data_IF_806714587993
#
_entry.id   IF_806714587993
#
_cell.length_a   1.000
_cell.length_b   1.000
_cell.length_c   1.000
_cell.angle_alpha   90.00
_cell.angle_beta   90.00
_cell.angle_gamma   90.00
#
_symmetry.space_group_name_H-M   'P 1'
#
loop_
_entity.id
_entity.type
_entity.pdbx_description
1 polymer ?
#
# COMPACT_ATOMS: atom_id res chain seq x y z
N UNK A 1 15.89 49.61 -68.21
CA UNK A 1 16.85 48.40 -68.22
C UNK A 1 15.59 46.94 -67.98
N UNK A 2 15.38 46.53 -69.23
CA UNK A 2 14.58 45.18 -69.09
C UNK A 2 15.95 43.90 -69.24
N UNK A 3 15.26 43.22 -67.76
CA UNK A 3 15.78 42.17 -67.76
C UNK A 3 15.34 41.06 -68.87
N UNK A 4 16.58 40.25 -69.20
CA UNK A 4 16.76 39.58 -70.40
C UNK A 4 15.29 38.10 -70.07
N UNK A 5 14.62 37.86 -70.83
CA UNK A 5 13.28 36.48 -70.13
C UNK A 5 14.08 35.15 -69.69
N UNK A 6 15.20 35.07 -70.40
CA UNK A 6 15.84 33.88 -70.02
C UNK A 6 16.46 33.60 -68.42
N UNK A 7 16.28 34.86 -67.69
CA UNK A 7 17.54 35.16 -66.29
C UNK A 7 15.92 35.05 -65.29
N UNK A 8 14.80 35.30 -65.95
CA UNK A 8 13.25 35.01 -65.01
C UNK A 8 13.09 33.96 -65.27
N UNK A 9 12.87 33.12 -66.45
CA UNK A 9 12.67 31.72 -66.22
C UNK A 9 13.47 31.20 -65.40
N UNK A 10 14.80 30.88 -65.66
CA UNK A 10 16.03 30.42 -64.48
C UNK A 10 15.36 30.74 -63.49
N UNK A 11 15.23 32.08 -62.44
CA UNK A 11 15.09 32.57 -61.21
C UNK A 11 13.79 32.43 -61.01
N UNK A 12 12.77 31.51 -61.62
CA UNK A 12 11.54 30.97 -61.33
C UNK A 12 11.70 29.63 -61.24
N UNK A 13 12.82 28.48 -62.37
CA UNK A 13 12.45 27.78 -62.48
C UNK A 13 13.85 27.32 -61.01
N UNK A 14 14.23 27.69 -60.39
CA UNK A 14 15.12 27.27 -59.07
C UNK A 14 14.53 28.09 -57.90
N UNK A 15 13.64 28.85 -57.84
CA UNK A 15 12.66 29.29 -56.41
C UNK A 15 11.71 27.60 -56.79
N UNK A 16 10.92 27.22 -57.93
CA UNK A 16 10.09 26.41 -57.84
C UNK A 16 10.59 24.79 -57.27
N UNK A 17 11.64 25.14 -57.97
CA UNK A 17 12.58 23.98 -57.87
C UNK A 17 12.53 23.71 -56.04
N UNK A 18 12.85 24.67 -55.40
CA UNK A 18 13.37 24.62 -53.96
C UNK A 18 11.67 25.05 -53.29
N UNK A 19 10.62 25.28 -53.51
CA UNK A 19 9.49 25.44 -52.78
C UNK A 19 8.72 24.01 -52.95
N UNK A 20 9.38 23.50 -54.06
CA UNK A 20 8.61 21.82 -54.90
C UNK A 20 9.40 20.85 -53.78
N UNK A 21 10.84 21.48 -53.74
CA UNK A 21 11.43 20.25 -52.49
C UNK A 21 11.10 20.52 -51.14
N UNK A 22 11.15 21.66 -50.65
CA UNK A 22 10.76 21.94 -49.57
C UNK A 22 9.01 21.15 -48.90
N UNK A 23 8.39 21.28 -49.90
CA UNK A 23 6.85 20.78 -50.13
C UNK A 23 6.80 19.17 -49.58
N UNK A 24 7.70 18.61 -50.65
CA UNK A 24 7.95 16.72 -50.79
C UNK A 24 8.20 16.45 -49.16
N UNK A 25 9.36 17.31 -48.81
CA UNK A 25 10.28 17.05 -47.26
C UNK A 25 8.95 17.05 -46.48
N UNK A 26 8.41 17.90 -46.30
CA UNK A 26 7.10 18.74 -45.71
C UNK A 26 6.10 17.21 -45.44
N UNK A 27 6.15 17.08 -46.53
CA UNK A 27 5.03 16.14 -46.76
C UNK A 27 5.37 14.48 -46.43
N UNK A 28 6.64 14.45 -46.47
CA UNK A 28 6.85 13.04 -46.61
C UNK A 28 7.16 12.80 -44.61
N UNK A 29 8.02 14.03 -43.75
CA UNK A 29 7.89 14.34 -42.87
C UNK A 29 6.63 14.29 -42.07
N UNK A 30 5.84 14.83 -42.72
CA UNK A 30 4.16 14.70 -41.76
C UNK A 30 3.76 13.11 -42.34
N UNK A 31 3.46 12.50 -43.10
CA UNK A 31 3.63 11.44 -43.21
C UNK A 31 4.01 10.16 -42.69
N UNK A 32 5.61 10.51 -42.28
CA UNK A 32 6.18 9.66 -41.18
C UNK A 32 5.44 9.60 -39.48
N UNK A 33 5.19 10.98 -39.22
CA UNK A 33 5.01 11.57 -37.95
C UNK A 33 3.58 10.99 -38.05
N UNK A 34 2.48 10.82 -39.06
CA UNK A 34 1.53 10.23 -39.08
C UNK A 34 1.29 8.49 -38.74
N UNK A 35 2.38 8.10 -39.38
CA UNK A 35 2.52 6.53 -39.17
C UNK A 35 3.13 5.71 -37.88
N UNK A 36 4.46 6.85 -37.73
CA UNK A 36 4.97 7.11 -35.85
C UNK A 36 3.75 6.50 -34.44
N UNK A 37 3.26 7.70 -34.98
CA UNK A 37 1.92 8.37 -34.04
C UNK A 37 0.88 7.24 -33.96
N UNK A 38 0.45 6.93 -35.61
CA UNK A 38 -0.29 5.21 -35.74
C UNK A 38 0.23 4.63 -35.05
N UNK A 39 1.30 4.04 -35.10
CA UNK A 39 1.99 2.76 -34.66
C UNK A 39 2.29 2.96 -33.17
N UNK A 40 2.28 4.23 -32.70
CA UNK A 40 3.15 4.05 -31.03
C UNK A 40 1.66 4.07 -30.22
N UNK A 41 0.46 4.67 -30.49
CA UNK A 41 -0.57 4.58 -30.39
C UNK A 41 -1.60 3.13 -30.31
N UNK A 42 -0.92 2.24 -31.50
CA UNK A 42 -1.42 1.25 -31.49
C UNK A 42 -0.39 0.11 -30.52
N UNK A 43 0.52 0.29 -30.59
CA UNK A 43 1.75 -0.24 -29.13
C UNK A 43 1.23 0.44 -27.86
N UNK A 44 0.94 1.45 -27.67
CA UNK A 44 0.68 1.84 -26.30
C UNK A 44 -0.86 1.45 -25.84
N UNK A 45 -1.78 1.09 -26.90
CA UNK A 45 -3.14 -0.01 -27.05
C UNK A 45 -2.82 -0.95 -26.76
N UNK A 46 -2.18 -1.55 -27.04
CA UNK A 46 -1.63 -3.02 -26.76
C UNK A 46 -1.39 -3.64 -26.24
N UNK A 47 -0.33 -2.53 -25.39
CA UNK A 47 0.66 -2.95 -24.11
C UNK A 47 -0.48 -2.45 -22.78
N UNK A 48 -1.10 -1.95 -23.23
CA UNK A 48 -2.49 -1.29 -22.10
C UNK A 48 -3.11 -2.44 -22.08
N UNK A 49 -3.62 -2.93 -23.04
CA UNK A 49 -4.25 -4.08 -23.11
C UNK A 49 -3.98 -5.50 -22.73
N UNK A 50 -2.68 -5.59 -22.78
CA UNK A 50 -1.43 -6.36 -21.93
C UNK A 50 -1.56 -6.56 -20.65
N UNK A 51 -1.21 -5.09 -20.38
CA UNK A 51 -1.37 -4.89 -18.91
C UNK A 51 -2.60 -5.46 -18.38
N UNK A 52 -3.30 -5.18 -18.53
CA UNK A 52 -4.66 -5.15 -18.20
C UNK A 52 -5.28 -6.22 -18.15
N UNK A 53 -4.41 -7.40 -19.07
CA UNK A 53 -5.41 -8.29 -18.85
C UNK A 53 -4.25 -9.38 -18.07
N UNK A 54 -2.91 -8.76 -17.77
CA UNK A 54 -1.66 -9.90 -16.85
C UNK A 54 -2.65 -9.35 -15.43
N UNK A 55 -2.35 -7.88 -15.24
CA UNK A 55 -3.43 -7.46 -13.91
C UNK A 55 -4.58 -8.42 -13.45
N UNK A 56 -5.85 -8.80 -14.41
CA UNK A 56 -6.53 -9.47 -14.07
C UNK A 56 -6.74 -11.23 -14.22
N UNK A 57 -5.48 -11.62 -14.59
CA UNK A 57 -5.03 -12.95 -14.29
C UNK A 57 -4.47 -13.48 -12.92
N UNK A 58 -3.74 -12.42 -12.86
CA UNK A 58 -2.77 -12.20 -11.34
C UNK A 58 -3.88 -12.18 -10.18
N UNK A 59 -4.61 -11.10 -10.15
CA UNK A 59 -5.90 -11.06 -9.42
C UNK A 59 -6.76 -12.09 -9.51
N UNK A 60 -7.14 -13.05 -10.17
CA UNK A 60 -7.73 -14.13 -10.32
C UNK A 60 -6.75 -15.22 -9.40
N UNK A 61 -5.77 -15.59 -10.11
CA UNK A 61 -4.68 -16.67 -9.11
C UNK A 61 -4.81 -15.85 -7.52
N UNK A 62 -4.47 -14.79 -7.31
CA UNK A 62 -4.31 -14.60 -6.47
C UNK A 62 -5.69 -15.19 -4.80
N UNK A 63 -6.94 -14.58 -5.59
CA UNK A 63 -8.07 -15.35 -5.06
C UNK A 63 -8.55 -16.63 -4.85
N UNK A 64 -7.71 -17.22 -5.64
CA UNK A 64 -8.36 -18.96 -6.01
C UNK A 64 -6.95 -19.51 -5.00
N UNK A 65 -5.71 -18.89 -4.73
CA UNK A 65 -5.10 -18.93 -3.36
C UNK A 65 -5.27 -18.45 -2.08
N UNK A 66 -5.91 -17.92 -2.26
CA UNK A 66 -6.34 -17.12 -0.83
C UNK A 66 -7.48 -18.03 -0.25
N UNK A 67 -8.50 -18.87 -1.64
CA UNK A 67 -9.17 -19.79 -1.28
C UNK A 67 -8.74 -21.50 -0.33
N UNK A 68 -7.62 -21.15 -1.30
CA UNK A 68 -6.98 -22.75 -0.93
C UNK A 68 -6.49 -22.69 0.07
N UNK A 69 -5.61 -21.47 0.93
CA UNK A 69 -5.24 -21.38 1.92
C UNK A 69 -6.44 -21.04 2.86
N UNK A 70 -7.14 -20.85 2.61
CA UNK A 70 -8.51 -20.56 3.62
C UNK A 70 -9.12 -22.00 4.01
N UNK A 71 -9.25 -22.95 2.56
CA UNK A 71 -9.61 -24.28 2.97
C UNK A 71 -8.80 -24.66 4.01
N UNK A 72 -7.43 -25.03 3.63
CA UNK A 72 -6.28 -25.47 4.52
C UNK A 72 -5.81 -25.09 5.72
N UNK A 73 -6.59 -23.72 6.06
CA UNK A 73 -6.33 -23.44 7.12
C UNK A 73 -7.33 -24.03 8.30
N UNK A 74 -8.61 -23.82 7.36
CA UNK A 74 -9.96 -24.78 8.06
C UNK A 74 -10.39 -25.83 8.53
N UNK A 75 -9.36 -27.08 7.35
CA UNK A 75 -9.26 -28.16 7.80
C UNK A 75 -8.16 -28.73 8.64
N UNK A 76 -7.19 -28.00 8.99
CA UNK A 76 -6.02 -27.96 9.82
C UNK A 76 -6.65 -27.67 11.44
N UNK A 77 -7.11 -26.73 11.56
CA UNK A 77 -8.15 -26.02 12.77
C UNK A 77 -8.75 -27.19 13.37
N UNK A 78 -9.73 -27.44 12.66
CA UNK A 78 -10.86 -28.46 12.53
C UNK A 78 -10.44 -29.85 12.83
N UNK A 79 -8.85 -30.45 12.12
CA UNK A 79 -9.08 -31.82 12.45
C UNK A 79 -9.10 -32.86 11.68
N UNK A 80 -10.56 -32.24 10.57
CA UNK A 80 -11.14 -33.19 9.74
C UNK A 80 -11.25 -33.25 7.81
N UNK A 81 -11.16 -33.79 7.28
CA UNK A 81 -11.32 -33.84 6.01
C UNK A 81 -12.54 -33.00 5.51
N UNK A 82 -12.38 -31.65 4.78
CA UNK A 82 -12.92 -31.22 4.11
C UNK A 82 -12.82 -31.81 2.35
N UNK A 83 -14.67 -31.38 1.79
CA UNK A 83 -14.56 -31.82 0.23
C UNK A 83 -13.11 -31.32 -0.54
N UNK A 84 -12.44 -32.55 -0.97
CA UNK A 84 -11.28 -31.93 -1.72
C UNK A 84 -10.49 -31.74 -0.48
N UNK A 85 -10.03 -31.94 0.49
CA UNK A 85 -8.84 -31.68 1.45
C UNK A 85 -8.52 -32.61 1.94
N UNK A 86 -7.28 -33.54 1.82
CA UNK A 86 -7.08 -34.87 2.49
C UNK A 86 -6.06 -34.35 3.54
N UNK A 87 -6.11 -34.99 4.89
CA UNK A 87 -5.29 -34.94 5.61
C UNK A 87 -4.55 -36.14 5.76
N UNK A 88 -3.20 -36.17 5.44
CA UNK A 88 -2.46 -37.32 5.93
C UNK A 88 -0.93 -36.73 5.85
N UNK A 89 0.03 -37.43 6.51
CA UNK A 89 1.29 -37.33 6.19
C UNK A 89 1.56 -36.77 4.89
N UNK A 90 2.74 -35.52 4.88
CA UNK A 90 3.43 -35.40 3.80
C UNK A 90 4.42 -36.59 3.22
N UNK A 91 4.20 -36.61 2.02
CA UNK A 91 5.26 -37.65 1.67
C UNK A 91 6.68 -37.26 1.49
N UNK A 92 7.23 -38.90 1.87
CA UNK A 92 8.47 -38.55 2.14
C UNK A 92 10.01 -37.63 1.81
N UNK A 93 9.92 -37.73 0.21
CA UNK A 93 10.31 -36.78 -0.39
C UNK A 93 10.01 -35.28 -0.27
N UNK A 94 8.70 -34.73 0.12
CA UNK A 94 8.16 -33.55 0.40
C UNK A 94 9.08 -33.09 1.45
N UNK A 95 8.76 -33.89 2.52
CA UNK A 95 9.26 -33.57 4.39
C UNK A 95 10.45 -33.36 4.07
N UNK A 96 11.36 -33.95 3.39
CA UNK A 96 12.61 -34.26 3.01
C UNK A 96 13.33 -32.82 2.64
N UNK A 97 12.04 -31.59 1.75
CA UNK A 97 12.35 -30.85 1.24
C UNK A 97 12.32 -29.61 2.10
N UNK A 98 11.59 -29.68 2.97
CA UNK A 98 10.99 -29.03 4.01
C UNK A 98 12.15 -27.98 4.97
N UNK A 99 13.23 -28.38 4.70
CA UNK A 99 14.15 -28.05 5.53
C UNK A 99 14.44 -26.36 5.90
N UNK A 100 14.20 -25.70 6.61
CA UNK A 100 13.99 -24.24 6.57
C UNK A 100 12.86 -23.39 6.32
N UNK A 101 11.64 -24.20 6.37
CA UNK A 101 10.41 -24.01 5.83
C UNK A 101 9.96 -23.35 7.06
N UNK A 102 9.05 -22.53 7.39
CA UNK A 102 7.94 -22.07 8.78
C UNK A 102 6.61 -22.39 8.92
N UNK A 103 6.23 -23.10 9.68
CA UNK A 103 5.16 -23.52 10.02
C UNK A 103 4.03 -22.57 9.79
N UNK A 104 3.02 -23.03 9.16
CA UNK A 104 1.75 -22.02 8.65
C UNK A 104 2.01 -21.74 7.02
N UNK A 105 3.38 -21.86 7.09
CA UNK A 105 3.75 -21.25 4.97
C UNK A 105 2.84 -21.97 4.18
N UNK A 106 2.31 -21.31 3.42
CA UNK A 106 1.53 -22.39 2.19
C UNK A 106 2.84 -22.52 1.10
N UNK A 107 2.93 -23.97 0.70
CA UNK A 107 3.91 -24.45 -0.31
C UNK A 107 3.04 -25.34 -1.42
N UNK A 108 3.61 -25.51 -2.33
CA UNK A 108 2.97 -26.00 -4.01
C UNK A 108 4.35 -27.09 -4.13
N UNK A 109 3.92 -28.28 -4.34
CA UNK A 109 4.62 -29.26 -4.99
C UNK A 109 4.32 -30.10 -6.28
N UNK A 110 4.96 -30.15 -6.79
CA UNK A 110 4.49 -30.94 -8.19
C UNK A 110 4.67 -31.77 -7.97
N UNK A 111 3.34 -32.90 -8.50
CA UNK A 111 3.41 -34.01 -8.19
C UNK A 111 3.80 -34.97 -10.16
N UNK A 112 4.72 -36.04 -9.62
CA UNK A 112 4.91 -36.57 -10.79
C UNK A 112 3.79 -37.35 -11.94
N UNK A 113 4.21 -37.04 -12.92
CA UNK A 113 3.30 -36.93 -13.73
C UNK A 113 2.81 -38.93 -14.23
N UNK A 114 1.47 -38.99 -13.64
CA UNK A 114 0.51 -39.82 -14.13
C UNK A 114 0.44 -40.20 -15.70
N UNK A 115 0.73 -41.43 -16.55
CA UNK A 115 0.91 -41.68 -17.54
C UNK A 115 -0.50 -41.07 -18.29
N UNK A 116 -1.52 -41.25 -17.89
CA UNK A 116 -2.91 -40.81 -18.39
C UNK A 116 -4.04 -39.76 -17.40
N UNK A 117 -3.01 -39.18 -16.06
CA UNK A 117 -3.84 -38.26 -15.68
C UNK A 117 -3.74 -36.56 -16.06
N UNK A 118 -4.39 -35.77 -15.56
CA UNK A 118 -3.70 -34.27 -16.05
C UNK A 118 -2.59 -34.04 -14.58
N UNK A 119 -2.24 -32.97 -15.03
CA UNK A 119 -0.93 -32.37 -14.16
C UNK A 119 -1.60 -32.13 -12.80
N UNK A 120 -0.78 -32.23 -11.90
CA UNK A 120 -1.38 -31.97 -10.44
C UNK A 120 -0.36 -31.37 -9.63
N UNK A 121 -0.41 -30.52 -8.70
CA UNK A 121 0.36 -29.48 -7.90
C UNK A 121 0.10 -29.77 -6.20
N UNK A 122 0.57 -30.58 -5.58
CA UNK A 122 -0.39 -30.19 -4.05
C UNK A 122 0.45 -29.25 -3.32
N UNK A 123 -1.11 -28.76 -2.46
CA UNK A 123 -0.72 -27.23 -2.14
C UNK A 123 -1.05 -27.78 -0.54
N UNK A 124 0.07 -27.43 0.78
CA UNK A 124 -0.15 -27.86 1.38
C UNK A 124 0.38 -26.44 2.57
N UNK A 125 0.17 -26.91 3.78
CA UNK A 125 0.94 -25.69 4.77
C UNK A 125 1.58 -26.22 6.03
N UNK A 126 2.90 -25.72 5.93
CA UNK A 126 3.70 -26.51 6.49
C UNK A 126 3.63 -26.95 7.64
N UNK A 127 3.59 -28.16 8.14
CA UNK A 127 3.39 -28.72 9.74
C UNK A 127 4.25 -28.47 10.81
N UNK A 128 3.91 -27.84 11.70
CA UNK A 128 4.48 -27.20 13.11
C UNK A 128 5.78 -28.42 13.35
N UNK A 129 5.53 -29.80 13.01
CA UNK A 129 6.70 -30.86 13.14
C UNK A 129 6.31 -31.89 12.51
N UNK A 130 7.73 -32.47 12.00
CA UNK A 130 7.92 -33.17 10.89
C UNK A 130 7.04 -34.48 10.96
N UNK A 131 6.21 -34.75 10.01
CA UNK A 131 5.21 -36.42 10.08
C UNK A 131 4.12 -36.10 10.82
N UNK A 132 3.84 -34.87 11.30
CA UNK A 132 2.50 -33.97 11.78
C UNK A 132 1.23 -34.80 10.42
N UNK A 133 0.26 -35.25 10.65
CA UNK A 133 -1.22 -35.02 10.11
C UNK A 133 -1.31 -33.41 9.18
N UNK A 134 -1.31 -33.58 7.58
CA UNK A 134 -0.99 -31.86 7.28
C UNK A 134 -2.21 -31.89 6.09
N UNK A 135 -2.67 -31.26 6.11
CA UNK A 135 -4.48 -31.14 5.22
C UNK A 135 -3.07 -30.77 3.86
N UNK A 136 -3.98 -31.10 2.70
CA UNK A 136 -3.54 -31.37 1.46
C UNK A 136 -4.49 -30.99 0.58
N UNK A 137 -4.16 -30.56 -0.90
CA UNK A 137 -5.33 -30.28 -1.67
C UNK A 137 -4.34 -29.98 -3.14
N UNK A 138 -4.74 -31.59 -3.85
CA UNK A 138 -4.62 -31.56 -5.43
C UNK A 138 -5.30 -30.18 -5.91
N UNK A 139 -4.38 -29.98 -6.83
CA UNK A 139 -4.93 -28.39 -8.19
C UNK A 139 -4.23 -29.24 -9.11
N UNK A 140 -5.56 -29.37 -10.19
CA UNK A 140 -4.52 -29.55 -11.51
C UNK A 140 -3.86 -28.15 -12.14
N UNK A 141 -3.32 -28.24 -12.38
CA UNK A 141 -1.62 -27.74 -13.28
C UNK A 141 -3.11 -27.13 -14.21
N UNK A 142 -3.86 -27.31 -15.42
CA UNK A 142 -5.17 -26.99 -16.11
C UNK A 142 -5.72 -25.97 -15.81
N UNK A 143 -6.23 -25.57 -14.37
CA UNK A 143 -6.48 -25.09 -13.71
C UNK A 143 -5.92 -23.71 -13.55
N UNK A 144 -4.63 -23.94 -13.06
CA UNK A 144 -3.65 -22.55 -12.53
C UNK A 144 -3.33 -22.27 -14.55
N UNK A 145 -3.29 -23.05 -15.17
CA UNK A 145 -3.05 -22.49 -16.59
C UNK A 145 -3.97 -21.77 -16.90
N UNK A 146 -5.40 -22.20 -17.04
CA UNK A 146 -6.19 -21.51 -17.42
C UNK A 146 -6.56 -20.08 -16.57
N UNK A 147 -6.45 -20.17 -15.70
CA UNK A 147 -6.48 -18.74 -14.99
C UNK A 147 -4.66 -17.87 -15.13
N UNK A 148 -3.58 -18.45 -15.93
CA UNK A 148 -2.44 -17.58 -16.41
C UNK A 148 -2.63 -17.90 -17.98
N UNK A 149 -3.55 -18.42 -18.87
CA UNK A 149 -3.90 -18.33 -19.78
C UNK A 149 -3.86 -16.98 -20.63
N UNK A 150 -2.48 -16.56 -21.19
CA UNK A 150 -2.38 -15.32 -21.46
C UNK A 150 -2.95 -14.61 -22.81
N UNK A 151 -3.57 -13.90 -23.41
CA UNK A 151 -4.22 -13.46 -24.76
C UNK A 151 -3.51 -13.85 -25.86
N UNK A 152 -3.65 -14.49 -26.81
CA UNK A 152 -3.23 -15.00 -27.97
C UNK A 152 -2.00 -13.63 -28.21
N UNK A 153 -0.61 -13.97 -28.17
CA UNK A 153 0.50 -13.19 -28.32
C UNK A 153 1.30 -13.02 -27.24
N UNK A 154 0.93 -12.59 -26.34
CA UNK A 154 1.06 -12.63 -25.07
C UNK A 154 1.96 -13.80 -24.32
N UNK A 155 3.19 -13.64 -23.67
CA UNK A 155 3.85 -14.58 -22.87
C UNK A 155 3.49 -13.98 -21.69
N UNK A 156 2.82 -14.62 -20.38
CA UNK A 156 2.73 -14.46 -18.93
C UNK A 156 4.43 -15.28 -18.52
N UNK A 157 5.08 -14.52 -18.00
CA UNK A 157 5.91 -14.94 -17.16
C UNK A 157 5.72 -14.44 -15.54
N UNK A 158 5.25 -15.66 -14.74
CA UNK A 158 5.09 -15.53 -12.65
C UNK A 158 6.69 -15.51 -12.68
N UNK A 159 6.92 -14.73 -11.75
CA UNK A 159 8.47 -14.48 -11.00
C UNK A 159 8.00 -14.12 -9.92
N UNK A 160 7.85 -15.29 -9.07
CA UNK A 160 7.52 -15.01 -7.23
C UNK A 160 8.84 -14.58 -6.85
N UNK A 161 8.57 -13.48 -6.27
CA UNK A 161 10.00 -13.09 -4.75
C UNK A 161 10.92 -13.83 -4.45
N UNK A 162 10.92 -15.31 -4.63
CA UNK A 162 11.57 -16.35 -4.41
C UNK A 162 12.33 -16.88 -5.49
N UNK A 163 12.56 -16.06 -6.93
CA UNK A 163 13.17 -16.45 -7.93
C UNK A 163 12.58 -17.90 -9.19
N UNK A 164 11.06 -18.28 -8.57
CA UNK A 164 10.39 -19.11 -9.42
C UNK A 164 10.26 -18.74 -10.51
N UNK A 165 9.79 -19.56 -11.58
CA UNK A 165 9.65 -19.24 -12.77
C UNK A 165 8.73 -19.98 -13.53
N UNK A 166 7.19 -19.45 -13.62
CA UNK A 166 6.10 -19.69 -14.37
C UNK A 166 6.09 -19.07 -15.65
N UNK A 167 6.46 -19.63 -16.74
CA UNK A 167 6.52 -19.92 -18.01
C UNK A 167 5.46 -20.10 -18.75
N UNK A 168 4.48 -19.44 -19.14
CA UNK A 168 3.83 -19.93 -19.36
C UNK A 168 3.27 -19.30 -21.27
N UNK A 169 4.13 -20.03 -22.03
CA UNK A 169 3.98 -19.69 -23.70
C UNK A 169 3.21 -20.01 -24.39
N UNK A 170 1.80 -19.79 -24.80
CA UNK A 170 1.40 -20.52 -25.79
C UNK A 170 1.78 -20.39 -27.18
N UNK A 171 2.24 -20.82 -27.82
CA UNK A 171 2.26 -21.30 -29.64
C UNK A 171 1.35 -22.27 -30.09
N UNK A 172 0.65 -22.11 -30.82
CA UNK A 172 -0.46 -23.55 -31.51
C UNK A 172 0.13 -24.44 -31.75
N UNK A 173 0.12 -25.48 -30.50
CA UNK A 173 0.50 -27.03 -30.73
C UNK A 173 1.38 -27.90 -29.67
N UNK A 174 2.18 -26.79 -28.56
CA UNK A 174 2.73 -27.58 -27.66
C UNK A 174 3.03 -26.44 -26.66
N UNK A 175 2.47 -27.25 -25.29
CA UNK A 175 2.78 -25.88 -23.58
C UNK A 175 3.85 -26.82 -23.33
N UNK A 176 4.50 -26.31 -23.02
CA UNK A 176 5.74 -26.89 -22.11
C UNK A 176 6.05 -25.69 -20.88
N UNK A 177 6.01 -26.55 -19.69
CA UNK A 177 6.36 -25.73 -18.29
C UNK A 177 6.95 -26.90 -17.30
N UNK A 178 8.34 -25.91 -16.93
CA UNK A 178 9.72 -26.55 -15.72
C UNK A 178 9.59 -25.32 -14.76
N UNK A 179 9.98 -26.28 -13.57
CA UNK A 179 9.51 -25.44 -12.22
C UNK A 179 10.98 -26.11 -11.68
N UNK A 180 11.86 -24.82 -11.61
CA UNK A 180 12.94 -24.63 -10.35
C UNK A 180 12.75 -23.59 -9.14
N UNK A 181 13.67 -23.43 -8.21
CA UNK A 181 13.35 -22.86 -7.06
C UNK A 181 14.69 -22.29 -6.81
N UNK A 182 15.48 -20.86 -5.98
CA UNK A 182 15.70 -20.43 -5.43
C UNK A 182 15.71 -19.17 -5.81
N UNK A 183 16.13 -18.07 -4.70
CA UNK A 183 15.96 -16.95 -4.14
C UNK A 183 16.20 -15.68 -4.67
N UNK A 184 15.34 -14.54 -4.48
CA UNK A 184 15.99 -13.00 -4.68
C UNK A 184 15.39 -11.77 -5.74
N UNK A 185 14.32 -11.14 -5.46
CA UNK A 185 13.65 -10.05 -6.17
C UNK A 185 13.06 -9.95 -7.42
N UNK A 186 12.05 -8.94 -7.58
CA UNK A 186 10.80 -9.06 -8.82
C UNK A 186 11.62 -8.59 -9.96
N UNK A 187 12.21 -8.91 -11.01
CA UNK A 187 12.27 -7.82 -12.17
C UNK A 187 11.37 -8.64 -13.32
N UNK A 188 11.00 -7.46 -14.07
CA UNK A 188 10.34 -7.60 -15.35
C UNK A 188 11.08 -7.46 -16.96
N UNK A 189 11.26 -8.01 -17.52
CA UNK A 189 11.93 -7.98 -18.47
C UNK A 189 10.71 -8.46 -20.06
N UNK A 190 10.28 -8.17 -20.52
CA UNK A 190 9.55 -8.12 -21.98
C UNK A 190 10.48 -8.28 -23.35
N UNK A 191 10.29 -9.27 -24.12
CA UNK A 191 10.77 -9.59 -25.79
C UNK A 191 10.23 -9.39 -26.55
N UNK A 192 9.81 -8.79 -27.47
CA UNK A 192 9.33 -9.28 -28.54
C UNK A 192 9.90 -9.23 -30.10
N UNK A 193 9.85 -10.65 -30.40
CA UNK A 193 10.88 -10.50 -31.58
C UNK A 193 10.31 -10.09 -33.35
N UNK A 194 10.42 -9.60 -33.82
CA UNK A 194 10.41 -9.35 -35.10
C UNK A 194 11.35 -9.76 -36.20
N UNK A 195 11.89 -11.12 -36.74
CA UNK A 195 12.40 -11.53 -37.63
C UNK A 195 11.39 -12.14 -38.69
N UNK A 196 11.40 -11.33 -39.82
CA UNK A 196 12.10 -11.49 -41.40
C UNK A 196 11.42 -10.33 -41.99
N UNK A 197 13.02 -9.69 -42.72
CA UNK A 197 13.14 -9.39 -44.14
C UNK A 197 14.11 -8.52 -44.34
N UNK A 198 15.38 -9.36 -44.81
CA UNK A 198 16.12 -9.02 -45.79
C UNK A 198 16.53 -7.48 -45.92
N UNK A 199 18.16 -7.82 -45.25
CA UNK A 199 19.71 -6.74 -46.11
C UNK A 199 19.26 -6.70 -47.82
N UNK A 200 19.65 -5.64 -47.97
CA UNK A 200 20.17 -5.54 -49.44
C UNK A 200 19.10 -4.80 -50.08
N UNK A 201 18.67 -2.97 -50.07
CA UNK A 201 18.89 -2.11 -51.11
C UNK A 201 19.28 -0.90 -50.83
N UNK A 202 19.95 -0.51 -51.55
CA UNK A 202 20.63 0.79 -51.64
C UNK A 202 21.65 1.72 -50.85
N UNK A 203 22.66 1.47 -50.58
CA UNK A 203 23.72 1.91 -49.70
C UNK A 203 24.49 3.41 -50.48
N UNK A 204 23.28 4.83 -50.91
CA UNK A 204 23.46 6.12 -50.88
C UNK A 204 23.13 6.76 -49.32
N UNK A 205 22.63 6.56 -48.38
CA UNK A 205 22.72 7.51 -47.51
C UNK A 205 23.67 8.09 -46.34
N UNK A 206 24.67 7.01 -46.63
CA UNK A 206 25.70 7.30 -45.66
C UNK A 206 26.30 8.52 -44.97
N UNK A 207 25.95 9.56 -45.79
CA UNK A 207 26.74 10.80 -45.90
C UNK A 207 25.66 11.78 -44.94
N UNK A 208 24.38 11.94 -44.94
CA UNK A 208 23.70 12.17 -44.01
C UNK A 208 23.61 11.58 -42.56
N UNK A 209 23.97 10.42 -42.67
CA UNK A 209 23.94 9.69 -41.10
C UNK A 209 24.80 10.36 -40.01
N UNK A 210 26.36 11.36 -40.74
CA UNK A 210 27.00 11.60 -39.83
C UNK A 210 26.50 13.17 -39.43
N UNK A 211 25.95 13.83 -40.00
CA UNK A 211 25.30 15.08 -38.98
C UNK A 211 24.20 14.48 -38.39
N UNK A 212 23.31 13.68 -38.69
CA UNK A 212 22.47 13.09 -37.73
C UNK A 212 22.66 12.79 -36.27
N UNK A 213 23.90 11.84 -36.26
CA UNK A 213 24.71 11.26 -35.24
C UNK A 213 25.35 12.39 -34.60
N UNK A 214 25.71 13.27 -35.07
CA UNK A 214 25.86 14.19 -34.06
C UNK A 214 24.91 14.80 -33.13
N UNK A 215 23.69 15.52 -33.90
CA UNK A 215 22.44 15.69 -33.11
C UNK A 215 22.10 14.53 -32.55
N UNK A 216 21.99 13.43 -32.73
CA UNK A 216 21.64 12.52 -31.74
C UNK A 216 22.42 11.98 -30.55
N UNK A 217 23.43 12.42 -30.66
CA UNK A 217 24.24 12.39 -29.37
C UNK A 217 24.49 13.18 -28.17
N UNK A 218 24.24 14.58 -29.13
CA UNK A 218 23.54 15.68 -27.84
C UNK A 218 22.28 15.72 -26.90
N UNK A 219 21.34 14.95 -27.83
CA UNK A 219 19.77 14.41 -27.58
C UNK A 219 20.10 13.21 -26.33
N UNK A 220 20.85 12.63 -26.63
CA UNK A 220 21.49 11.42 -25.70
C UNK A 220 21.32 11.87 -24.45
N UNK A 221 22.43 12.67 -24.69
CA UNK A 221 23.06 12.97 -22.68
C UNK A 221 21.53 14.36 -21.95
N UNK A 222 20.79 14.68 -22.70
CA UNK A 222 19.83 15.23 -22.60
C UNK A 222 18.46 14.11 -22.40
N UNK A 223 18.25 13.17 -22.67
CA UNK A 223 17.00 11.95 -22.24
C UNK A 223 17.62 11.41 -21.30
N UNK A 224 19.02 11.28 -20.68
CA UNK A 224 19.62 10.48 -19.31
C UNK A 224 18.82 11.54 -18.10
N UNK A 225 19.10 12.53 -18.78
CA UNK A 225 18.34 13.69 -17.36
C UNK A 225 16.83 13.60 -17.71
N UNK A 226 15.94 13.25 -18.61
CA UNK A 226 14.82 13.02 -18.74
C UNK A 226 14.49 11.69 -18.08
N UNK A 227 14.66 10.50 -18.22
CA UNK A 227 14.58 9.10 -17.97
C UNK A 227 14.76 8.93 -16.17
N UNK A 228 15.52 9.87 -15.43
CA UNK A 228 15.77 9.81 -14.20
C UNK A 228 14.79 10.26 -13.78
N UNK A 229 14.41 11.64 -14.34
CA UNK A 229 12.53 12.31 -13.98
C UNK A 229 11.32 11.48 -14.37
N UNK A 230 11.76 10.57 -15.52
CA UNK A 230 10.44 10.24 -15.59
C UNK A 230 10.61 8.91 -14.89
N UNK A 231 11.52 8.18 -14.59
CA UNK A 231 11.39 7.00 -13.52
C UNK A 231 11.12 7.26 -11.93
N UNK A 232 11.38 8.51 -11.90
CA UNK A 232 10.79 9.02 -10.05
C UNK A 232 9.21 9.57 -10.77
N UNK A 233 8.21 10.11 -11.61
CA UNK A 233 7.49 10.00 -12.03
C UNK A 233 6.48 8.49 -12.09
N UNK A 234 7.08 7.69 -12.99
CA UNK A 234 6.76 6.32 -12.70
C UNK A 234 6.61 5.40 -12.01
N UNK A 235 7.69 5.61 -10.91
CA UNK A 235 7.39 5.57 -9.29
C UNK A 235 6.35 6.20 -8.38
N UNK A 236 5.75 7.30 -9.08
CA UNK A 236 4.62 7.80 -8.91
C UNK A 236 3.18 7.11 -8.89
N UNK A 237 3.13 7.13 -10.62
CA UNK A 237 1.94 6.78 -11.17
C UNK A 237 1.90 5.61 -10.81
N UNK A 238 2.83 4.74 -11.03
CA UNK A 238 2.49 3.13 -10.41
C UNK A 238 2.01 2.44 -8.77
N UNK A 239 2.07 3.67 -8.13
CA UNK A 239 1.50 3.64 -6.46
C UNK A 239 0.06 4.38 -7.04
N UNK A 240 -0.36 5.34 -7.61
CA UNK A 240 -1.80 5.53 -7.58
C UNK A 240 -2.64 4.69 -8.62
N UNK A 241 -1.85 3.71 -9.32
CA UNK A 241 -2.60 2.84 -10.06
C UNK A 241 -2.78 1.54 -9.32
N UNK A 242 -2.00 1.15 -8.48
CA UNK A 242 -1.88 -0.02 -7.71
C UNK A 242 -3.17 0.52 -6.77
N UNK A 243 -3.39 1.93 -6.18
CA UNK A 243 -4.75 2.33 -5.28
C UNK A 243 -6.13 1.92 -6.08
N UNK A 244 -5.88 2.38 -7.43
CA UNK A 244 -7.21 3.03 -8.09
C UNK A 244 -7.85 1.12 -8.21
N UNK A 245 -7.04 -0.57 -8.89
CA UNK A 245 -7.32 -1.13 -9.04
C UNK A 245 -7.78 -2.09 -7.53
N UNK A 246 -7.25 -2.07 -6.61
CA UNK A 246 -7.63 -2.17 -5.36
C UNK A 246 -9.15 -1.28 -4.69
N UNK A 247 -9.37 -0.36 -5.54
CA UNK A 247 -10.84 0.08 -5.20
C UNK A 247 -12.12 -0.53 -5.94
N UNK A 248 -11.70 -1.17 -7.18
CA UNK A 248 -12.40 -1.42 -8.05
C UNK A 248 -13.29 -2.72 -7.83
N UNK A 249 -11.64 -4.28 -7.13
CA UNK A 249 -12.27 -5.36 -6.83
C UNK A 249 -13.35 -5.04 -5.43
N UNK A 250 -12.89 -4.11 -4.83
CA UNK A 250 -13.56 -3.62 -3.32
C UNK A 250 -15.06 -3.34 -3.32
N UNK A 251 -15.82 -3.69 -4.74
CA UNK A 251 -16.75 -2.56 -5.14
C UNK A 251 -17.66 -3.67 -5.71
N UNK A 252 -17.28 -5.22 -5.85
CA UNK A 252 -18.52 -6.42 -6.40
C UNK A 252 -18.80 -7.23 -5.49
N UNK A 253 -17.22 -7.77 -4.03
CA UNK A 253 -18.26 -8.10 -2.88
C UNK A 253 -18.51 -7.52 -2.40
N UNK A 254 -19.17 -6.45 -2.58
CA UNK A 254 -19.15 -5.22 -1.43
C UNK A 254 -20.52 -5.18 -0.81
N UNK A 255 -21.09 -5.64 -1.09
CA UNK A 255 -22.37 -4.73 -0.46
C UNK A 255 -23.35 -5.28 0.68
N UNK A 256 -22.70 -6.59 1.11
CA UNK A 256 -23.06 -7.58 2.51
C UNK A 256 -21.94 -6.72 3.42
N UNK A 257 -21.28 -7.20 2.94
CA UNK A 257 -20.18 -6.73 3.70
C UNK A 257 -19.42 -5.19 3.91
N UNK A 258 -19.77 -4.16 2.73
CA UNK A 258 -20.27 -3.08 3.64
C UNK A 258 -21.26 -2.54 4.46
N UNK A 259 -22.40 -3.22 4.18
CA UNK A 259 -23.41 -3.22 4.96
C UNK A 259 -23.07 -3.94 6.75
N UNK A 260 -22.25 -4.65 6.51
CA UNK A 260 -21.19 -5.49 7.64
C UNK A 260 -20.42 -4.11 8.29
N UNK A 261 -19.96 -3.99 7.37
CA UNK A 261 -18.20 -2.73 7.74
C UNK A 261 -19.19 -1.30 8.09
N UNK A 262 -20.38 -1.04 7.92
CA UNK A 262 -21.18 0.41 8.01
C UNK A 262 -21.94 -0.03 9.27
N UNK A 263 -22.32 -0.81 9.48
CA UNK A 263 -23.30 -1.99 10.84
C UNK A 263 -21.94 -1.97 11.62
N UNK A 264 -20.22 -2.14 11.86
CA UNK A 264 -19.13 -2.26 12.68
C UNK A 264 -18.72 -0.91 12.85
N UNK A 265 -18.72 0.00 12.08
CA UNK A 265 -18.61 1.59 12.07
C UNK A 265 -19.25 2.23 12.98
N UNK A 266 -20.74 2.02 12.34
CA UNK A 266 -22.15 2.35 13.91
C UNK A 266 -21.29 1.87 14.82
N UNK A 267 -21.51 0.78 15.31
CA UNK A 267 -21.80 0.05 16.47
C UNK A 267 -20.09 0.14 17.13
N UNK A 268 -19.13 0.72 16.28
CA UNK A 268 -17.71 1.59 17.05
C UNK A 268 -18.25 3.09 17.62
N UNK A 269 -18.85 3.79 16.41
CA UNK A 269 -19.28 5.07 16.79
C UNK A 269 -19.74 5.23 18.20
N UNK A 270 -21.15 4.21 17.92
CA UNK A 270 -22.15 4.22 19.72
C UNK A 270 -21.44 3.94 20.74
N UNK A 271 -20.66 3.53 20.18
CA UNK A 271 -19.93 2.56 21.40
C UNK A 271 -18.76 3.65 21.62
N UNK A 272 -18.63 4.83 21.12
CA UNK A 272 -17.67 6.17 21.19
C UNK A 272 -18.49 6.81 23.21
N UNK A 273 -17.70 7.00 23.96
CA UNK A 273 -17.86 7.32 25.24
C UNK A 273 -18.65 8.91 25.10
N UNK A 274 -17.62 9.59 24.53
CA UNK A 274 -18.16 11.12 23.86
C UNK A 274 -18.96 11.32 23.09
N UNK A 275 -19.65 12.97 22.67
CA UNK A 275 -20.68 12.68 21.49
C UNK A 275 -19.93 12.80 20.71
N UNK A 276 -19.77 12.33 19.72
CA UNK A 276 -19.12 11.96 17.97
C UNK A 276 -19.29 11.61 16.76
N UNK A 277 -19.11 12.73 15.73
CA UNK A 277 -19.95 12.36 14.62
C UNK A 277 -18.65 12.56 13.99
N UNK A 278 -19.17 11.88 12.79
CA UNK A 278 -17.78 11.17 11.21
C UNK A 278 -18.08 12.37 9.87
N UNK A 279 -17.21 13.00 9.62
CA UNK A 279 -17.09 13.98 8.34
C UNK A 279 -15.93 13.14 7.14
N UNK A 280 -16.61 13.35 6.44
CA UNK A 280 -15.82 12.61 5.54
C UNK A 280 -14.94 13.74 4.79
N UNK A 281 -13.79 13.19 3.47
CA UNK A 281 -13.14 14.04 3.51
C UNK A 281 -13.70 15.27 2.37
N UNK A 282 -14.38 14.98 2.05
CA UNK A 282 -15.94 15.37 1.35
C UNK A 282 -16.19 16.82 1.94
N UNK A 283 -16.09 16.89 3.61
CA UNK A 283 -16.22 17.37 4.63
C UNK A 283 -18.25 17.09 4.32
N UNK A 284 -18.84 16.06 4.38
CA UNK A 284 -19.97 15.83 4.82
C UNK A 284 -20.08 14.88 5.74
N UNK A 285 -21.31 14.98 6.70
CA UNK A 285 -21.08 14.24 7.83
C UNK A 285 -21.91 13.07 7.16
N UNK A 286 -21.19 11.56 7.65
CA UNK A 286 -21.72 10.04 7.59
C UNK A 286 -21.77 9.53 8.89
N UNK A 287 -21.50 9.64 9.68
CA UNK A 287 -21.41 9.02 10.91
C UNK A 287 -21.99 9.77 12.31
N UNK A 288 -22.72 9.30 13.18
CA UNK A 288 -22.36 9.68 14.35
C UNK A 288 -23.44 8.83 15.61
N UNK A 289 -23.00 9.00 17.11
CA UNK A 289 -23.59 8.30 17.94
C UNK A 289 -24.87 9.51 18.66
N UNK A 290 -25.62 9.26 19.52
CA UNK A 290 -26.75 9.29 19.59
C UNK A 290 -26.20 10.69 20.93
N UNK A 291 -25.58 10.45 21.77
CA UNK A 291 -24.76 11.58 22.44
C UNK A 291 -24.56 13.14 21.56
N UNK A 292 -24.39 12.63 20.40
CA UNK A 292 -24.10 13.69 19.23
C UNK A 292 -25.03 14.54 18.84
N UNK A 293 -26.38 13.32 18.70
CA UNK A 293 -27.68 13.84 18.69
C UNK A 293 -27.97 14.54 19.07
N UNK A 294 -28.38 13.96 20.45
CA UNK A 294 -28.77 15.16 21.34
C UNK A 294 -28.32 16.60 21.66
N UNK A 295 -26.89 16.75 21.18
CA UNK A 295 -26.35 18.86 21.04
C UNK A 295 -26.76 18.96 19.75
N UNK A 296 -27.48 18.54 19.00
CA UNK A 296 -28.36 19.38 17.83
C UNK A 296 -29.78 19.26 18.20
N UNK A 297 -30.22 20.46 16.99
CA UNK A 297 -32.05 19.83 17.01
C UNK A 297 -32.35 18.77 16.09
N UNK A 298 -32.89 18.00 16.09
CA UNK A 298 -33.33 16.77 16.02
C UNK A 298 -33.50 16.72 14.02
N UNK A 299 -33.87 18.10 13.62
CA UNK A 299 -33.82 18.49 12.35
C UNK A 299 -33.14 18.80 12.03
N UNK A 300 -31.68 19.06 12.39
CA UNK A 300 -30.64 19.04 11.55
C UNK A 300 -29.95 18.28 11.68
N UNK A 301 -29.77 16.69 11.77
CA UNK A 301 -29.01 15.81 11.92
C UNK A 301 -29.04 14.69 10.59
N UNK A 302 -28.25 15.13 9.44
CA UNK A 302 -28.81 14.40 8.32
C UNK A 302 -27.75 13.66 7.75
N UNK A 303 -27.42 12.41 7.06
CA UNK A 303 -25.98 11.93 6.26
C UNK A 303 -26.38 13.26 4.99
N UNK A 304 -24.91 13.64 4.26
CA UNK A 304 -24.35 14.30 3.89
C UNK A 304 -24.43 15.72 4.22
N UNK A 305 -24.78 15.96 5.27
CA UNK A 305 -25.03 17.41 5.94
C UNK A 305 -23.54 18.63 6.03
N UNK A 306 -23.52 19.34 4.82
CA UNK A 306 -22.09 19.91 4.73
C UNK A 306 -21.60 19.97 5.81
N UNK A 307 -20.26 20.39 5.87
CA UNK A 307 -19.45 20.83 7.30
C UNK A 307 -19.76 22.10 7.96
N UNK A 308 -19.70 22.55 6.62
CA UNK A 308 -20.44 24.46 7.26
C UNK A 308 -21.64 24.82 7.56
N UNK A 309 -22.39 23.76 7.51
CA UNK A 309 -23.87 23.92 7.97
C UNK A 309 -23.47 23.09 9.39
N UNK A 310 -23.13 21.81 9.65
CA UNK A 310 -23.06 21.58 11.18
C UNK A 310 -21.84 22.67 11.75
N UNK A 311 -21.64 22.79 11.38
CA UNK A 311 -20.88 24.06 12.48
C UNK A 311 -21.01 25.75 12.79
N UNK A 312 -22.34 25.36 12.14
CA UNK A 312 -23.04 27.04 12.46
C UNK A 312 -23.72 26.38 13.82
N UNK A 313 -23.98 25.45 13.71
CA UNK A 313 -24.40 24.94 15.61
C UNK A 313 -23.67 24.47 16.27
N UNK A 314 -22.44 24.39 16.42
CA UNK A 314 -21.21 23.95 17.08
C UNK A 314 -20.32 25.27 16.92
N UNK A 315 -20.03 25.43 17.94
CA UNK A 315 -18.54 26.08 18.06
C UNK A 315 -17.70 25.74 17.70
N UNK A 316 -17.10 25.37 16.48
CA UNK A 316 -16.21 24.93 15.94
C UNK A 316 -14.76 25.83 16.30
N UNK A 317 -14.61 26.59 17.08
CA UNK A 317 -13.30 27.21 17.43
C UNK A 317 -11.66 26.24 17.49
N UNK A 318 -10.81 26.09 16.52
CA UNK A 318 -9.69 25.82 17.23
C UNK A 318 -9.05 26.37 18.05
N UNK A 319 -8.76 24.94 19.18
CA UNK A 319 -8.29 25.08 20.49
C UNK A 319 -7.09 26.31 20.16
N UNK A 320 -6.34 26.71 19.66
CA UNK A 320 -5.45 27.64 19.61
C UNK A 320 -6.27 29.39 19.51
N UNK A 321 -7.15 28.99 18.94
CA UNK A 321 -7.96 30.80 18.82
C UNK A 321 -8.56 31.59 19.56
N UNK A 322 -8.81 30.51 21.15
CA UNK A 322 -10.11 30.87 21.78
C UNK A 322 -9.44 31.59 23.34
N UNK A 323 -9.34 33.43 22.91
CA UNK A 323 -9.07 34.17 23.27
C UNK A 323 -9.55 34.26 24.97
N UNK A 324 -10.68 33.20 25.82
CA UNK A 324 -11.81 33.19 26.44
C UNK A 324 -12.45 34.09 26.55
N UNK A 325 -13.02 35.24 25.69
CA UNK A 325 -14.18 36.00 25.61
C UNK A 325 -15.50 35.28 24.72
N UNK A 326 -15.78 34.30 26.22
CA UNK A 326 -16.99 33.58 25.84
C UNK A 326 -18.75 34.61 25.16
N UNK A 327 -19.14 34.12 24.25
CA UNK A 327 -20.40 35.16 23.70
C UNK A 327 -21.59 34.32 24.54
N UNK A 328 -22.52 34.79 24.81
CA UNK A 328 -23.57 34.33 25.84
C UNK A 328 -24.49 33.10 24.77
N UNK A 329 -23.63 31.98 24.37
CA UNK A 329 -24.26 31.01 23.71
C UNK A 329 -23.93 30.01 24.31
N UNK A 330 -24.40 28.49 25.09
CA UNK A 330 -24.35 27.77 24.95
C UNK A 330 -23.99 26.21 24.22
N UNK A 331 -23.00 26.75 23.07
CA UNK A 331 -22.83 25.94 22.02
C UNK A 331 -21.83 25.04 22.97
N UNK A 332 -22.21 23.60 21.98
CA UNK A 332 -20.75 22.77 22.57
C UNK A 332 -19.69 22.66 21.95
N UNK A 333 -18.50 22.28 22.84
CA UNK A 333 -16.97 22.68 22.06
C UNK A 333 -16.72 21.72 21.66
N UNK A 334 -16.14 21.66 20.41
CA UNK A 334 -15.83 20.23 19.54
C UNK A 334 -14.12 20.33 18.91
N UNK A 335 -13.67 19.28 19.62
CA UNK A 335 -12.08 19.26 19.34
C UNK A 335 -12.15 18.23 17.49
N UNK A 336 -11.92 18.94 16.84
CA UNK A 336 -11.95 18.21 15.23
C UNK A 336 -10.19 17.32 14.81
N UNK A 337 -10.86 16.50 14.82
CA UNK A 337 -9.27 14.83 14.75
C UNK A 337 -9.39 15.19 13.16
N UNK A 338 -8.27 15.09 12.47
CA UNK A 338 -8.03 14.40 11.03
C UNK A 338 -7.44 13.28 10.90
N UNK A 339 -8.10 12.07 10.56
CA UNK A 339 -7.80 11.03 10.32
C UNK A 339 -6.87 10.76 9.32
N UNK A 340 -6.31 9.29 8.98
CA UNK A 340 -5.26 9.50 7.73
C UNK A 340 -5.77 9.27 6.86
N UNK A 341 -7.04 9.28 6.21
CA UNK A 341 -7.67 9.07 4.97
C UNK A 341 -8.00 10.63 4.35
N UNK A 342 -7.87 11.50 5.25
CA UNK A 342 -8.13 12.79 5.10
C UNK A 342 -10.00 13.13 5.55
N UNK A 343 -10.50 12.19 6.09
CA UNK A 343 -11.77 12.12 7.14
C UNK A 343 -11.69 12.97 8.71
N UNK A 344 -12.66 13.48 8.82
CA UNK A 344 -12.13 14.67 10.44
C UNK A 344 -13.33 13.47 11.83
N UNK A 345 -13.51 13.22 12.82
CA UNK A 345 -13.44 13.13 13.89
C UNK A 345 -13.77 14.33 14.50
N UNK A 346 -15.37 15.14 15.34
CA UNK A 346 -15.86 16.00 15.45
C UNK A 346 -16.03 15.09 16.74
N UNK A 347 -15.76 15.51 18.05
CA UNK A 347 -15.21 14.90 19.27
C UNK A 347 -15.91 16.50 20.21
N UNK A 348 -17.11 15.90 20.43
CA UNK A 348 -17.85 17.29 21.57
C UNK A 348 -16.88 17.23 22.62
N UNK A 349 -16.36 17.80 23.40
CA UNK A 349 -16.05 17.88 24.84
C UNK A 349 -17.40 18.38 25.89
N UNK A 350 -17.74 17.31 26.48
CA UNK A 350 -18.53 17.51 27.53
C UNK A 350 -18.51 18.73 28.02
N UNK A 351 -19.24 19.83 28.22
CA UNK A 351 -18.91 20.48 29.06
C UNK A 351 -18.83 20.28 30.60
N UNK A 352 -18.29 19.30 30.44
CA UNK A 352 -17.65 18.84 31.99
C UNK A 352 -16.95 20.24 32.73
N UNK A 353 -16.71 20.65 33.31
CA UNK A 353 -15.80 21.51 33.67
C UNK A 353 -14.72 20.82 33.84
N UNK A 354 -13.42 21.26 32.88
CA UNK A 354 -11.91 20.86 32.81
C UNK A 354 -11.91 20.47 34.73
N UNK A 355 -11.48 19.21 34.48
CA UNK A 355 -11.24 18.64 36.00
C UNK A 355 -10.39 19.47 36.81
N UNK A 356 -11.23 20.22 37.98
CA UNK A 356 -10.25 20.85 38.83
C UNK A 356 -8.88 20.46 38.73
N UNK A 357 -7.95 21.39 39.06
CA UNK A 357 -6.59 21.22 38.65
C UNK A 357 -5.88 19.55 39.95
N UNK A 358 -6.94 19.87 40.75
CA UNK A 358 -6.51 18.46 42.19
C UNK A 358 -7.20 17.69 41.28
N UNK A 359 -8.17 17.43 41.02
CA UNK A 359 -8.72 16.04 39.92
C UNK A 359 -7.95 15.83 38.70
N UNK A 360 -7.31 16.62 37.90
CA UNK A 360 -6.17 16.26 36.65
C UNK A 360 -5.23 15.83 37.11
N UNK A 361 -4.62 15.91 38.45
CA UNK A 361 -3.03 15.57 39.45
C UNK A 361 -3.71 14.27 39.89
N UNK A 362 -5.10 13.92 40.62
CA UNK A 362 -5.68 12.57 41.33
C UNK A 362 -5.23 11.81 39.58
N UNK A 363 -5.79 12.07 38.28
CA UNK A 363 -5.74 11.14 37.35
C UNK A 363 -4.72 10.71 37.04
N UNK A 364 -3.85 12.02 36.71
CA UNK A 364 -2.28 11.15 36.96
C UNK A 364 -1.64 10.84 37.46
N UNK A 365 -1.73 10.67 38.99
CA UNK A 365 -1.25 9.59 39.96
C UNK A 365 -1.67 8.46 39.36
N UNK A 366 -3.08 8.25 39.43
CA UNK A 366 -3.70 6.89 39.45
C UNK A 366 -2.92 6.05 37.86
N UNK A 367 -3.14 7.33 36.77
CA UNK A 367 -2.12 6.34 35.91
C UNK A 367 -0.53 6.27 35.64
N UNK A 368 0.02 7.03 36.41
CA UNK A 368 1.52 6.89 36.69
C UNK A 368 1.59 5.66 37.43
N UNK A 369 0.77 5.10 38.49
CA UNK A 369 0.53 4.19 39.12
C UNK A 369 -0.01 3.18 38.89
N UNK A 370 -0.34 2.93 37.60
CA UNK A 370 -0.76 2.09 36.71
C UNK A 370 0.62 1.65 35.67
N UNK A 371 1.48 2.76 34.78
CA UNK A 371 1.80 2.06 34.15
C UNK A 371 3.14 1.96 35.04
N UNK A 372 3.60 2.24 35.89
CA UNK A 372 5.27 1.82 36.72
C UNK A 372 5.45 0.48 37.36
N UNK A 373 4.51 -0.41 37.14
CA UNK A 373 4.83 -2.28 37.32
C UNK A 373 4.66 -2.18 35.86
N UNK A 374 4.15 -2.25 34.83
CA UNK A 374 5.00 -2.61 33.53
C UNK A 374 5.88 -2.02 32.98
N UNK A 375 6.34 -0.53 33.21
CA UNK A 375 8.10 -0.71 32.88
C UNK A 375 9.07 -1.01 33.78
N UNK A 376 8.52 -1.38 35.16
CA UNK A 376 9.47 -2.39 36.02
C UNK A 376 9.53 -3.88 35.43
N UNK A 377 8.30 -4.33 35.38
CA UNK A 377 8.25 -5.89 34.57
C UNK A 377 9.27 -5.92 33.30
N UNK A 378 8.84 -4.91 32.33
CA UNK A 378 9.67 -4.27 31.06
C UNK A 378 11.16 -4.33 31.04
N UNK A 379 11.28 -3.56 31.96
CA UNK A 379 13.19 -3.80 32.42
C UNK A 379 13.50 -5.32 32.91
N UNK A 380 12.99 -5.55 33.98
CA UNK A 380 13.15 -7.42 34.57
C UNK A 380 13.64 -8.21 32.98
N UNK A 381 12.26 -8.30 32.44
CA UNK A 381 12.34 -9.15 31.18
C UNK A 381 13.65 -8.81 30.41
N UNK A 382 13.97 -7.54 30.32
CA UNK A 382 14.77 -7.55 29.33
C UNK A 382 14.16 -6.78 27.69
N UNK A 383 13.05 -6.50 28.12
CA UNK A 383 12.32 -6.08 26.40
C UNK A 383 12.09 -5.09 26.61
N UNK A 384 13.35 -4.28 25.81
CA UNK A 384 13.89 -3.31 25.62
C UNK A 384 12.40 -2.29 24.56
N UNK A 385 11.50 -2.86 24.07
CA UNK A 385 10.81 -2.37 23.11
C UNK A 385 9.92 -2.13 24.39
N UNK A 386 8.86 -3.12 25.21
CA UNK A 386 7.98 -2.67 25.85
C UNK A 386 8.34 -1.58 26.98
N UNK A 387 9.81 -1.63 27.94
CA UNK A 387 10.34 -0.56 28.36
C UNK A 387 10.37 0.49 27.61
N UNK A 388 10.64 0.63 26.35
CA UNK A 388 10.99 1.81 25.96
C UNK A 388 9.17 2.68 26.02
N UNK A 389 8.38 1.87 25.20
CA UNK A 389 6.98 2.80 25.54
C UNK A 389 6.49 2.70 26.45
N UNK A 390 6.55 2.47 27.66
CA UNK A 390 6.16 2.63 29.34
C UNK A 390 6.96 3.92 29.47
N UNK A 391 8.01 3.95 29.53
CA UNK A 391 9.02 5.15 30.02
C UNK A 391 8.56 6.54 28.75
N UNK A 392 8.20 6.21 27.72
CA UNK A 392 8.08 7.35 26.68
C UNK A 392 6.67 8.02 27.47
N UNK A 393 5.37 6.92 27.61
CA UNK A 393 4.18 7.27 28.20
C UNK A 393 4.07 8.14 29.67
N UNK A 394 4.86 7.22 30.18
CA UNK A 394 5.36 8.15 31.78
C UNK A 394 5.93 9.05 31.39
N UNK A 395 6.90 9.68 30.45
CA UNK A 395 7.35 10.65 30.38
C UNK A 395 7.03 11.86 29.86
N UNK A 396 5.67 11.73 29.08
CA UNK A 396 4.53 12.86 28.29
C UNK A 396 3.82 12.87 29.22
N UNK A 397 3.20 12.24 30.74
CA UNK A 397 2.16 12.31 31.75
C UNK A 397 3.47 13.08 32.56
N UNK A 398 4.92 13.13 32.68
CA UNK A 398 5.48 13.73 33.17
C UNK A 398 5.99 15.17 33.45
N UNK A 399 5.73 15.10 32.00
CA UNK A 399 6.15 16.80 30.93
C UNK A 399 4.74 17.55 31.36
N UNK A 400 3.85 17.09 31.24
CA UNK A 400 2.58 17.72 31.05
C UNK A 400 2.21 18.13 32.64
N UNK A 401 2.57 17.70 33.79
CA UNK A 401 2.33 18.23 34.70
C UNK A 401 3.96 18.98 35.72
N UNK A 402 4.61 19.27 34.95
CA UNK A 402 5.49 19.61 35.64
C UNK A 402 6.61 19.27 36.77
N UNK A 403 6.77 18.08 36.46
CA UNK A 403 7.32 16.63 36.99
C UNK A 403 8.80 17.05 36.84
N UNK A 404 9.21 17.62 36.50
CA UNK A 404 10.65 18.21 36.10
C UNK A 404 11.79 17.24 36.17
N UNK A 405 11.82 16.63 37.70
CA UNK A 405 12.87 15.98 38.47
C UNK A 405 12.58 14.41 37.57
N UNK A 406 11.58 13.95 37.32
CA UNK A 406 11.13 12.93 36.96
C UNK A 406 11.27 12.42 35.46
N UNK A 407 11.58 13.58 34.62
CA UNK A 407 11.41 13.60 33.21
C UNK A 407 12.87 12.80 32.69
N UNK A 408 14.22 13.64 33.12
CA UNK A 408 15.83 13.32 32.56
C UNK A 408 15.76 11.61 33.49
N UNK A 409 14.99 10.81 34.29
CA UNK A 409 14.77 9.49 34.83
C UNK A 409 14.78 8.89 34.19
N UNK A 410 13.29 9.17 33.41
CA UNK A 410 12.57 8.36 32.46
C UNK A 410 13.18 8.27 31.13
N UNK A 411 13.99 9.34 30.41
CA UNK A 411 14.80 9.71 29.17
C UNK A 411 16.31 9.23 29.71
N UNK A 412 16.65 8.40 30.44
CA UNK A 412 17.61 7.79 30.55
C UNK A 412 16.91 6.08 30.53
N UNK A 413 15.96 5.89 31.41
CA UNK A 413 15.47 4.53 31.02
C UNK A 413 14.87 4.16 29.45
N UNK A 414 14.46 5.17 28.75
CA UNK A 414 14.23 5.06 27.21
C UNK A 414 15.66 5.01 26.40
N UNK A 415 16.26 5.63 26.46
CA UNK A 415 18.13 5.67 26.60
C UNK A 415 18.58 4.15 26.17
N UNK A 416 18.56 3.69 27.57
CA UNK A 416 18.97 2.75 27.75
C UNK A 416 17.85 1.39 27.17
N UNK A 417 16.99 0.98 26.91
CA UNK A 417 16.07 0.32 26.69
C UNK A 417 15.95 0.49 24.51
N UNK A 418 16.45 1.63 24.70
CA UNK A 418 16.33 1.74 22.78
C UNK A 418 18.43 1.25 22.35
N UNK A 419 19.06 1.23 23.35
CA UNK A 419 20.29 0.85 23.09
C UNK A 419 20.31 -1.14 23.92
N UNK A 420 19.19 -1.49 24.26
CA UNK A 420 19.35 -2.80 24.21
C UNK A 420 20.00 -3.11 25.64
N UNK A 421 20.40 -2.34 26.44
CA UNK A 421 21.74 -2.24 27.38
C UNK A 421 20.86 -2.55 28.81
N UNK A 422 20.94 -3.73 29.07
CA UNK A 422 20.12 -4.63 30.34
C UNK A 422 20.34 -4.12 31.68
N UNK A 423 21.83 -4.05 31.74
CA UNK A 423 22.56 -3.38 33.25
C UNK A 423 22.33 -1.56 33.24
N UNK A 424 22.16 -1.32 32.04
CA UNK A 424 22.21 0.00 31.89
C UNK A 424 20.50 0.32 31.99
N UNK A 425 19.80 -0.20 31.57
CA UNK A 425 17.86 -0.22 31.76
C UNK A 425 17.85 -0.24 33.75
N UNK A 426 18.14 -1.54 34.26
CA UNK A 426 18.02 -1.77 35.56
C UNK A 426 18.74 -0.48 36.29
N UNK A 427 20.04 0.25 35.92
CA UNK A 427 20.78 1.08 36.51
C UNK A 427 19.81 2.62 36.89
N UNK A 428 19.18 2.72 35.41
CA UNK A 428 18.47 3.44 35.06
C UNK A 428 16.82 3.40 35.71
N UNK A 429 16.32 2.61 35.62
CA UNK A 429 15.16 2.00 36.69
C UNK A 429 15.68 2.36 38.27
N UNK A 430 16.34 2.22 39.19
CA UNK A 430 16.59 2.71 39.96
C UNK A 430 16.78 4.02 40.55
N UNK A 431 17.21 5.40 39.55
CA UNK A 431 17.03 6.44 39.43
C UNK A 431 15.58 6.93 39.37
N UNK A 432 14.88 6.18 38.25
CA UNK A 432 13.26 6.24 38.15
C UNK A 432 12.47 6.23 39.34
N UNK A 433 12.90 4.93 40.23
CA UNK A 433 12.10 4.58 41.25
C UNK A 433 12.08 6.14 42.23
N UNK A 434 13.44 6.49 43.01
CA UNK A 434 13.82 7.98 43.17
C UNK A 434 12.53 8.97 43.16
N UNK A 435 12.78 9.24 41.71
CA UNK A 435 12.14 10.57 41.21
C UNK A 435 10.43 10.51 41.21
N UNK A 436 10.15 8.85 41.04
CA UNK A 436 8.79 8.64 41.26
C UNK A 436 8.08 9.14 42.14
N UNK A 437 8.59 8.20 43.30
CA UNK A 437 8.13 8.34 45.00
C UNK A 437 8.29 9.83 45.13
N UNK A 438 8.77 10.87 44.69
CA UNK A 438 9.06 12.52 44.96
C UNK A 438 7.65 13.17 44.60
N UNK A 439 7.71 12.42 42.72
CA UNK A 439 6.96 12.74 41.58
C UNK A 439 5.07 12.48 42.73
N UNK A 440 4.73 11.11 43.21
CA UNK A 440 3.72 10.95 43.41
C UNK A 440 3.17 11.94 44.95
N UNK A 441 4.35 12.12 45.61
CA UNK A 441 4.41 12.86 46.60
C UNK A 441 3.37 14.51 46.28
N UNK A 442 4.19 15.18 45.26
CA UNK A 442 4.22 16.24 44.72
C UNK A 442 2.90 16.26 44.05
N UNK A 443 2.19 15.28 43.55
CA UNK A 443 1.11 15.05 42.77
C UNK A 443 -0.32 15.00 43.76
N UNK A 444 0.02 14.41 45.37
CA UNK A 444 -0.65 14.07 46.52
C UNK A 444 -1.09 16.01 47.23
N UNK A 445 0.18 16.51 47.78
CA UNK A 445 0.39 17.76 48.46
C UNK A 445 -0.32 18.82 48.63
N UNK A 446 -0.93 19.25 47.72
CA UNK A 446 -2.21 20.05 47.21
C UNK A 446 -3.22 19.72 47.42
N UNK A 447 -3.69 18.97 48.13
CA UNK A 447 -5.26 18.53 48.16
C UNK A 447 -5.50 18.49 49.72
N UNK A 448 -4.94 19.03 50.68
CA UNK A 448 -4.96 19.29 52.37
C UNK A 448 -4.65 21.04 52.04
#
# INVERSE_FOLDING_TARGET
>A
MAMPGRALFQSLLHRSSIAFMVLVTTLLVASWVLIEDGTHGLRQAALTTATQASARAALAVKDELQLVEGRLLAAQREARALPGVAIAALPPDVTATLSGAEPGQLRFWPLPRTTTGPREVLAFLVPPQPGAPTPMLRIPVALLEALLAPPAGAALRLVTGLGTELAASGTPGDVHASLWVREGALRVDGSASPEAMSWAVWLIPLFGLGTLGFIFRKHLERTDRVELKLTALRGSLARHAAQLSVNEARMRLSQTERVAAERREAALIEAWPNPVALVDPEGKLFAWNEAFAALLPPETLRRDLPLGMLTRHLDVRSAKNDNGRRGPGNRPRIRAITMADGSRLFEAQADLPAPGLAEARNLCREEMLALAPQLRSGVRAGDGGATRLMAHALRGLAANFGLSALVPALEQVERAAQAEDSPGMEAALAGFEREFAIALRQLGSEAA
#
